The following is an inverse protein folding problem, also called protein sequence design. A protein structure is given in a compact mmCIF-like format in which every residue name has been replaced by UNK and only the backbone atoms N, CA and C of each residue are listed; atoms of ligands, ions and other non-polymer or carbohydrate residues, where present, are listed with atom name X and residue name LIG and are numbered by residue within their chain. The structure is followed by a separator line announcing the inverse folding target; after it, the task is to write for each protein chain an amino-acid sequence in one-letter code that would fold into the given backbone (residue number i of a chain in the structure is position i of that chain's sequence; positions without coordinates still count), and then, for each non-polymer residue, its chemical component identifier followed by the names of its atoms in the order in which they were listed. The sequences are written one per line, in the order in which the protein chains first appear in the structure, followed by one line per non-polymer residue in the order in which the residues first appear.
data_IF_630386714537
#
_entry.id   IF_630386714537
#
_cell.length_a   1.000
_cell.length_b   1.000
_cell.length_c   1.000
_cell.angle_alpha   90.00
_cell.angle_beta   90.00
_cell.angle_gamma   90.00
#
_symmetry.space_group_name_H-M   'P 1'
#
loop_
_entity.id
_entity.type
_entity.pdbx_description
1 polymer ?
#
# COMPACT_ATOMS: atom_id res chain seq x y z
N UNK A 1 -1.35 1.07 7.96
CA UNK A 1 -2.08 0.71 9.28
C UNK A 1 -3.50 1.44 8.91
N UNK A 2 -3.52 2.78 8.33
CA UNK A 2 -4.73 3.53 8.62
C UNK A 2 -5.70 2.37 7.70
N UNK A 3 -5.72 1.90 6.82
CA UNK A 3 -6.91 1.06 6.05
C UNK A 3 -7.41 0.33 6.72
N UNK A 4 -6.89 -0.40 7.61
CA UNK A 4 -7.22 -1.94 8.37
C UNK A 4 -8.31 -1.81 9.12
N UNK A 5 -8.70 -0.67 9.71
CA UNK A 5 -10.07 -0.73 10.34
C UNK A 5 -11.26 -0.95 9.33
N UNK A 6 -11.14 -0.90 8.24
CA UNK A 6 -12.10 -0.67 6.56
C UNK A 6 -13.31 0.01 7.25
N UNK A 7 -12.99 1.17 7.62
CA UNK A 7 -14.30 2.23 7.76
C UNK A 7 -13.92 3.25 6.66
N UNK A 8 -15.05 4.13 6.47
CA UNK A 8 -15.64 4.96 4.99
C UNK A 8 -14.16 5.25 5.16
N UNK A 9 -13.59 6.22 5.60
CA UNK A 9 -12.75 6.78 5.63
C UNK A 9 -11.07 5.93 5.30
N UNK A 10 -11.05 4.71 5.46
CA UNK A 10 -10.02 3.93 5.53
C UNK A 10 -10.19 3.95 4.12
N UNK A 11 -11.62 2.95 3.18
CA UNK A 11 -11.79 2.73 2.10
C UNK A 11 -11.45 3.81 1.43
N UNK A 12 -12.04 5.21 1.16
CA UNK A 12 -12.17 6.27 -0.03
C UNK A 12 -10.54 6.78 0.49
N UNK A 13 -9.83 6.77 1.06
CA UNK A 13 -8.39 6.79 1.22
C UNK A 13 -7.97 5.77 0.94
N UNK A 14 -8.07 4.84 1.04
CA UNK A 14 -7.27 3.85 0.10
C UNK A 14 -7.40 4.11 -1.60
N UNK A 15 -8.72 4.38 -2.11
CA UNK A 15 -9.47 4.78 -3.05
C UNK A 15 -8.46 5.69 -3.94
N UNK A 16 -8.48 6.80 -3.17
CA UNK A 16 -7.50 8.06 -3.80
C UNK A 16 -6.04 7.85 -3.61
N UNK A 17 -5.73 7.42 -2.69
CA UNK A 17 -4.11 7.34 -2.99
C UNK A 17 -3.88 6.25 -3.97
N UNK A 18 -4.29 5.35 -3.90
CA UNK A 18 -3.81 4.25 -5.32
C UNK A 18 -4.15 4.44 -6.17
N UNK A 19 -5.14 5.81 -6.81
CA UNK A 19 -5.54 6.09 -7.86
C UNK A 19 -4.71 6.96 -8.46
N UNK A 20 -3.56 7.70 -7.27
CA UNK A 20 -2.46 8.39 -7.76
C UNK A 20 -1.25 8.00 -8.67
N UNK A 21 -1.01 6.32 -8.73
CA UNK A 21 -0.48 5.49 -9.47
C UNK A 21 -1.10 5.70 -11.15
N UNK A 22 -2.83 6.46 -11.56
CA UNK A 22 -2.87 5.89 -12.88
C UNK A 22 -2.52 7.23 -13.63
N UNK A 23 -1.77 8.15 -12.76
CA UNK A 23 -1.74 9.37 -13.43
C UNK A 23 -0.22 8.96 -14.28
N UNK A 24 0.04 7.86 -14.19
CA UNK A 24 2.00 6.87 -14.81
C UNK A 24 0.81 6.84 -16.54
N UNK A 25 1.58 7.84 -17.37
CA UNK A 25 1.44 7.15 -18.64
C UNK A 25 1.85 5.82 -19.06
N UNK A 26 1.08 5.36 -20.26
CA UNK A 26 1.15 4.10 -20.14
C UNK A 26 0.75 2.60 -19.64
N UNK A 27 1.48 2.89 -18.30
CA UNK A 27 1.33 1.42 -17.38
C UNK A 27 0.47 1.87 -16.19
N UNK A 28 0.05 3.67 -15.90
CA UNK A 28 -0.81 3.76 -14.57
C UNK A 28 -1.93 3.01 -14.23
N UNK A 29 -2.68 2.40 -15.17
CA UNK A 29 -3.96 1.98 -15.04
C UNK A 29 -3.67 0.29 -14.35
N UNK A 30 -2.61 -0.27 -15.06
CA UNK A 30 -2.40 -1.55 -14.99
C UNK A 30 -1.64 -1.53 -13.41
N UNK A 31 -0.85 -0.62 -12.98
CA UNK A 31 -0.32 -0.25 -11.59
C UNK A 31 -1.72 -0.62 -10.43
N UNK A 32 -2.37 0.15 -10.54
CA UNK A 32 -3.62 0.49 -9.59
C UNK A 32 -4.78 -1.00 -9.66
N UNK A 33 -4.73 -1.26 -11.00
CA UNK A 33 -5.49 -2.76 -10.37
C UNK A 33 -4.75 -3.92 -9.78
N UNK A 34 -3.43 -3.97 -10.15
CA UNK A 34 -2.49 -4.54 -10.06
C UNK A 34 -2.42 -4.34 -7.85
N UNK A 35 -2.11 -3.34 -7.70
CA UNK A 35 -2.46 -2.99 -6.51
C UNK A 35 -3.38 -3.41 -6.22
N UNK A 36 -4.97 -2.83 -6.26
CA UNK A 36 -5.91 -3.89 -5.96
C UNK A 36 -6.01 -5.08 -5.57
N UNK A 37 -5.72 -5.77 -6.69
CA UNK A 37 -5.88 -7.08 -7.12
C UNK A 37 -7.37 -7.23 -7.56
N UNK A 38 -7.82 -6.92 -8.15
CA UNK A 38 -9.00 -6.59 -8.95
C UNK A 38 -10.02 -4.91 -9.36
N UNK A 39 -10.75 -4.70 -9.64
CA UNK A 39 -11.17 -3.50 -10.38
C UNK A 39 -11.98 -2.25 -9.41
N UNK A 40 -11.89 -2.49 -8.21
CA UNK A 40 -11.93 -1.63 -7.16
C UNK A 40 -11.21 -1.88 -5.72
N UNK A 41 -10.83 -1.14 -4.87
CA UNK A 41 -10.43 -1.50 -3.36
C UNK A 41 -11.20 -2.41 -2.58
N UNK A 42 -11.03 -3.86 -2.56
CA UNK A 42 -11.79 -4.72 -2.18
C UNK A 42 -11.35 -5.64 -1.11
N UNK A 43 -11.45 -6.82 -0.50
CA UNK A 43 -10.86 -8.10 0.40
C UNK A 43 -9.46 -8.12 -0.25
N UNK A 44 -8.62 -8.61 -1.73
CA UNK A 44 -7.62 -8.75 -2.15
C UNK A 44 -7.01 -7.52 -1.69
N UNK A 45 -7.34 -6.37 -1.70
CA UNK A 45 -6.68 -5.04 -1.47
C UNK A 45 -6.26 -5.15 0.21
N UNK A 46 -6.70 -5.64 0.89
CA UNK A 46 -7.14 -5.22 2.43
C UNK A 46 -6.20 -6.41 2.43
N UNK A 47 -6.44 -7.45 2.48
CA UNK A 47 -5.40 -8.73 2.44
C UNK A 47 -4.02 -8.31 1.98
N UNK A 48 -3.47 -7.86 0.87
CA UNK A 48 -2.18 -7.72 0.63
C UNK A 48 -1.73 -6.09 1.85
N UNK A 49 -2.94 -5.57 2.02
CA UNK A 49 -1.95 -4.04 2.69
C UNK A 49 -2.14 -4.54 4.11
N UNK A 50 -2.56 -5.73 4.67
CA UNK A 50 -2.34 -6.18 5.74
C UNK A 50 -1.14 -6.65 5.73
N UNK A 51 -0.64 -7.77 5.16
CA UNK A 51 0.21 -8.68 4.86
C UNK A 51 2.07 -7.28 4.73
N UNK A 52 1.47 -6.52 3.82
CA UNK A 52 2.44 -5.42 3.79
C UNK A 52 2.55 -4.62 4.87
N UNK A 53 1.90 -4.13 5.67
CA UNK A 53 2.01 -3.10 6.49
C UNK A 53 2.60 -4.32 8.09
N UNK A 54 2.14 -5.47 8.14
CA UNK A 54 2.95 -6.50 8.69
C UNK A 54 4.56 -6.31 8.78
N UNK A 55 5.16 -6.89 7.55
CA UNK A 55 6.14 -6.76 6.77
C UNK A 55 6.83 -5.67 7.34
N UNK A 56 6.56 -4.01 6.34
CA UNK A 56 7.32 -2.99 6.78
C UNK A 56 7.92 -2.84 7.68
N UNK A 57 7.43 -2.93 8.81
CA UNK A 57 8.30 -2.40 10.25
C UNK A 57 9.48 -3.10 10.57
N UNK A 58 9.36 -4.25 10.20
CA UNK A 58 10.75 -5.48 10.00
C UNK A 58 12.06 -4.68 9.37
N UNK A 59 11.08 -4.14 7.75
CA UNK A 59 12.55 -3.72 6.81
C UNK A 59 12.32 -2.09 7.55
N UNK A 60 11.37 -1.61 8.14
CA UNK A 60 12.59 -0.36 8.94
C UNK A 60 13.13 -0.82 9.92
N UNK A 61 13.08 -1.38 10.90
CA UNK A 61 13.95 -2.04 11.73
C UNK A 61 15.59 -2.54 11.23
N UNK A 62 15.30 -3.34 9.93
CA UNK A 62 16.40 -3.26 9.33
C UNK A 62 17.41 -1.90 8.81
N UNK A 63 16.52 -1.19 8.24
CA UNK A 63 17.27 -0.58 7.44
C UNK A 63 17.81 0.81 9.10
N UNK A 64 17.43 0.60 10.18
CA UNK A 64 17.26 1.56 11.00
C UNK A 64 18.97 1.04 11.12
N UNK A 65 18.80 -0.46 11.89
CA UNK A 65 20.79 -0.89 11.68
C UNK A 65 21.72 -0.84 10.81
N UNK A 66 20.98 -0.50 9.47
CA UNK A 66 22.07 0.23 7.90
C UNK A 66 22.29 0.97 8.50
N UNK A 67 21.28 2.27 8.59
CA UNK A 67 21.72 3.52 9.01
C UNK A 67 23.03 3.68 10.31
N UNK A 68 22.33 3.26 11.29
CA UNK A 68 23.24 3.53 12.47
C UNK A 68 24.57 2.48 12.50
N UNK A 69 24.96 1.86 11.43
CA UNK A 69 26.14 1.52 11.19
C UNK A 69 27.18 2.04 10.33
N UNK A 70 26.48 2.95 9.74
CA UNK A 70 27.02 4.03 8.81
C UNK A 70 26.94 5.61 9.17
N UNK A 71 26.26 5.41 10.71
CA UNK A 71 26.79 6.99 11.36
C UNK A 71 28.22 7.30 11.77
#
# INVERSE_FOLDING_TARGET
GYVLPWGQMSFWGATVITNLFSAIPYIGQTLVEWAWGGFSVDNPTLTRFFALHFLLPFVIAGLTLVHLTLL
#
